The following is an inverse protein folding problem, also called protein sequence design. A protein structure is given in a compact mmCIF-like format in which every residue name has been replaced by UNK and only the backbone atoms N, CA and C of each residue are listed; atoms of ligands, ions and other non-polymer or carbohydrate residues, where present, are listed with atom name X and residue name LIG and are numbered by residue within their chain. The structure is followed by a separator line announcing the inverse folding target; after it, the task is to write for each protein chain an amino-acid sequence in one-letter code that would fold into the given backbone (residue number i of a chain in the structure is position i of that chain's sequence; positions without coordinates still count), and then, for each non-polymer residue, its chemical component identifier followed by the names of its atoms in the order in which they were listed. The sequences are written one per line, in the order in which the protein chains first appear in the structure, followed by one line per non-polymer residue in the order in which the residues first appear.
data_IF_516586138987
#
_entry.id   IF_516586138987
#
_cell.length_a   1.000
_cell.length_b   1.000
_cell.length_c   1.000
_cell.angle_alpha   90.00
_cell.angle_beta   90.00
_cell.angle_gamma   90.00
#
_symmetry.space_group_name_H-M   'P 1'
#
loop_
_entity.id
_entity.type
_entity.pdbx_description
1 polymer ?
#
# COMPACT_ATOMS: atom_id res chain seq x y z
N UNK A 1 -8.72 -29.34 3.12
CA UNK A 1 -7.19 -29.26 3.67
C UNK A 1 -5.94 -29.86 2.63
N UNK A 2 -5.48 -29.22 1.52
CA UNK A 2 -4.76 -29.42 0.78
C UNK A 2 -3.41 -30.03 1.48
N UNK A 3 -2.85 -30.96 1.30
CA UNK A 3 -1.32 -31.75 2.08
C UNK A 3 -0.63 -31.53 0.93
N UNK A 4 0.69 -30.78 1.76
CA UNK A 4 1.58 -30.48 1.04
C UNK A 4 2.55 -31.03 0.42
N UNK A 5 2.51 -32.16 0.08
CA UNK A 5 3.24 -32.71 -0.90
C UNK A 5 4.87 -32.89 -0.83
N UNK A 6 5.18 -32.33 -0.04
CA UNK A 6 6.53 -31.76 -0.28
C UNK A 6 6.94 -30.92 -1.31
N UNK A 7 5.88 -30.29 -1.82
CA UNK A 7 6.46 -29.22 -2.56
C UNK A 7 5.72 -28.14 -2.60
N UNK A 8 6.06 -26.37 -3.02
CA UNK A 8 5.94 -25.29 -2.54
C UNK A 8 5.67 -24.27 -3.90
N UNK A 9 4.46 -24.14 -4.23
CA UNK A 9 3.10 -24.10 -3.94
C UNK A 9 2.77 -25.89 -3.98
N UNK A 10 1.60 -25.95 -2.83
CA UNK A 10 1.16 -27.35 -2.74
C UNK A 10 0.48 -27.92 -4.11
N UNK A 11 0.35 -29.15 -4.30
CA UNK A 11 -0.11 -29.61 -5.17
C UNK A 11 -1.82 -29.20 -5.60
N UNK A 12 -2.23 -28.84 -6.67
CA UNK A 12 -3.64 -28.09 -6.91
C UNK A 12 -3.80 -26.53 -6.66
N UNK A 13 -2.52 -25.65 -6.30
CA UNK A 13 -2.55 -24.57 -6.10
C UNK A 13 -2.15 -23.15 -6.82
N UNK A 14 -2.42 -23.09 -7.76
CA UNK A 14 -2.21 -22.05 -9.17
C UNK A 14 -1.74 -20.54 -8.14
N UNK A 15 -0.80 -20.10 -7.93
CA UNK A 15 -0.32 -18.88 -7.54
C UNK A 15 -0.12 -17.98 -8.50
N UNK A 16 -1.01 -16.87 -8.05
CA UNK A 16 -0.25 -15.49 -8.89
C UNK A 16 0.77 -15.55 -9.66
N UNK A 17 0.61 -14.95 -10.98
CA UNK A 17 2.27 -14.59 -11.42
C UNK A 17 2.61 -13.35 -11.22
N UNK A 18 4.12 -13.65 -10.27
CA UNK A 18 4.13 -12.19 -9.72
C UNK A 18 4.29 -10.68 -10.74
N UNK A 19 4.93 -11.01 -12.30
CA UNK A 19 4.84 -10.27 -13.11
C UNK A 19 3.61 -9.16 -13.16
N UNK A 20 2.17 -9.88 -13.18
CA UNK A 20 0.86 -9.17 -13.67
C UNK A 20 0.71 -7.38 -12.35
N UNK A 21 -0.23 -8.62 -11.86
CA UNK A 21 -1.26 -7.52 -10.52
C UNK A 21 -0.26 -7.47 -9.55
N UNK A 22 0.91 -8.31 -9.25
CA UNK A 22 1.97 -7.69 -8.32
C UNK A 22 2.59 -6.94 -8.60
N UNK A 23 3.10 -6.76 -9.69
CA UNK A 23 4.14 -6.28 -10.11
C UNK A 23 3.51 -4.59 -10.23
N UNK A 24 2.56 -4.29 -10.70
CA UNK A 24 1.85 -3.22 -10.43
C UNK A 24 1.31 -2.43 -9.40
N UNK A 25 0.69 -3.61 -8.30
CA UNK A 25 0.49 -3.36 -7.08
C UNK A 25 2.21 -2.53 -6.59
N UNK A 26 3.43 -3.42 -6.48
CA UNK A 26 4.61 -2.53 -6.16
C UNK A 26 4.76 -1.28 -7.39
N UNK A 27 5.34 -1.17 -8.24
CA UNK A 27 5.29 0.24 -8.62
C UNK A 27 4.56 1.50 -8.03
N UNK A 28 3.20 1.08 -8.26
CA UNK A 28 1.98 1.74 -7.43
C UNK A 28 2.46 2.77 -6.23
N UNK A 29 3.03 1.33 -5.04
CA UNK A 29 3.36 1.70 -3.90
C UNK A 29 4.67 2.97 -3.83
N UNK A 30 5.81 2.44 -4.54
CA UNK A 30 6.38 2.66 -4.87
C UNK A 30 6.76 4.25 -5.32
N UNK A 31 5.74 4.96 -6.57
CA UNK A 31 5.85 5.43 -7.24
C UNK A 31 4.96 6.87 -5.90
N UNK A 32 4.00 6.19 -5.24
CA UNK A 32 3.09 6.70 -4.21
C UNK A 32 4.47 7.16 -2.81
N UNK A 33 5.53 6.58 -2.87
CA UNK A 33 6.64 7.06 -1.67
C UNK A 33 7.37 8.08 -2.11
N UNK A 34 7.37 8.22 -3.91
CA UNK A 34 7.84 9.43 -4.38
C UNK A 34 7.45 10.61 -4.79
N UNK A 35 5.99 10.17 -4.38
CA UNK A 35 4.85 11.54 -4.39
C UNK A 35 4.76 12.29 -3.47
N UNK A 36 4.60 11.34 -1.88
CA UNK A 36 4.76 12.01 -0.52
C UNK A 36 6.00 12.50 0.02
N UNK A 37 7.41 12.26 -0.65
CA UNK A 37 8.34 13.00 0.21
C UNK A 37 8.63 14.02 -1.16
N UNK A 38 8.11 13.86 -2.14
CA UNK A 38 7.45 15.54 -3.18
C UNK A 38 6.77 15.95 -2.27
N UNK A 39 5.25 15.99 -1.84
CA UNK A 39 4.59 16.75 -1.54
C UNK A 39 5.49 17.54 -0.31
N UNK A 40 6.00 16.61 0.74
CA UNK A 40 6.90 16.91 1.94
C UNK A 40 8.25 18.43 1.84
N UNK A 41 8.69 18.11 0.77
CA UNK A 41 9.96 19.06 0.50
C UNK A 41 8.98 20.09 -0.50
N UNK A 42 7.64 20.20 -0.91
CA UNK A 42 6.73 21.31 -1.15
C UNK A 42 6.28 22.08 -0.20
N UNK A 43 5.68 21.54 0.76
CA UNK A 43 6.02 21.71 2.34
C UNK A 43 6.80 22.61 2.97
N UNK A 44 7.80 22.23 3.11
CA UNK A 44 8.94 23.17 3.53
C UNK A 44 9.20 23.78 3.05
N UNK A 45 9.27 24.20 1.44
CA UNK A 45 9.37 25.49 0.63
C UNK A 45 8.40 26.55 0.27
N UNK A 46 7.57 26.15 1.06
CA UNK A 46 6.32 27.01 1.10
C UNK A 46 5.45 26.90 -0.26
N UNK A 47 5.93 26.30 -0.79
CA UNK A 47 4.84 25.56 -2.12
C UNK A 47 3.68 25.21 -1.77
N UNK A 48 2.19 25.70 -1.32
CA UNK A 48 0.94 24.65 -0.96
C UNK A 48 0.49 23.98 -1.85
N UNK A 49 0.50 24.64 -3.12
CA UNK A 49 -0.13 24.37 -4.40
C UNK A 49 0.64 22.69 -5.27
N UNK A 50 1.88 22.65 -4.99
CA UNK A 50 2.53 21.70 -5.36
C UNK A 50 2.17 20.84 -4.48
N UNK A 51 2.41 20.60 -3.23
CA UNK A 51 2.27 19.93 -2.37
C UNK A 51 1.24 19.07 -1.96
N UNK A 52 0.00 20.28 -2.38
CA UNK A 52 -1.35 19.64 -2.48
C UNK A 52 -1.52 18.59 -3.75
N UNK A 53 -1.21 18.92 -4.65
CA UNK A 53 -1.15 18.09 -6.37
C UNK A 53 -0.25 16.55 -5.82
N UNK A 54 0.93 16.76 -4.99
CA UNK A 54 1.47 16.01 -4.72
C UNK A 54 0.78 14.98 -3.78
N UNK A 55 0.32 15.20 -2.84
CA UNK A 55 -0.74 14.76 -1.43
C UNK A 55 -1.80 13.67 -2.65
N UNK A 56 -2.78 14.33 -3.25
CA UNK A 56 -3.37 14.04 -4.10
C UNK A 56 -3.38 12.31 -4.61
N UNK A 57 -2.02 12.99 -5.35
CA UNK A 57 -1.53 11.70 -6.04
C UNK A 57 -1.27 10.62 -5.20
N UNK A 58 -0.40 10.74 -4.13
CA UNK A 58 -0.24 9.77 -3.13
C UNK A 58 -1.68 8.95 -2.48
N UNK A 59 -2.45 9.79 -2.26
CA UNK A 59 -3.89 9.41 -1.77
C UNK A 59 -4.41 8.24 -3.16
N UNK A 60 -4.72 8.77 -4.10
CA UNK A 60 -5.27 8.08 -5.65
C UNK A 60 -4.17 7.00 -5.50
N UNK A 61 -3.37 7.01 -5.43
CA UNK A 61 -2.70 5.50 -5.75
C UNK A 61 -2.81 4.97 -4.53
N UNK A 62 -3.21 5.02 -3.37
CA UNK A 62 -3.29 4.61 -2.07
C UNK A 62 -4.89 3.56 -2.31
N UNK A 63 -5.48 4.82 -2.96
CA UNK A 63 -6.91 4.17 -3.27
C UNK A 63 -6.81 2.59 -4.49
N UNK A 64 -6.21 3.33 -5.53
CA UNK A 64 -6.06 2.37 -6.86
C UNK A 64 -5.50 1.16 -6.37
N UNK A 65 -4.61 0.86 -5.32
CA UNK A 65 -3.88 -0.21 -4.78
C UNK A 65 -4.79 -1.27 -3.99
N UNK A 66 -5.76 -0.66 -3.39
CA UNK A 66 -6.99 -1.30 -2.22
C UNK A 66 -7.64 -1.87 -3.47
N UNK A 67 -8.42 -1.56 -4.62
CA UNK A 67 -8.84 -2.17 -5.52
C UNK A 67 -8.05 -2.79 -6.05
N UNK A 68 -6.50 -2.52 -6.90
CA UNK A 68 -6.20 -3.90 -7.33
C UNK A 68 -6.22 -4.78 -6.24
N UNK A 69 -5.73 -5.03 -5.33
CA UNK A 69 -5.91 -5.75 -4.04
C UNK A 69 -6.83 -6.45 -4.17
N UNK A 70 -8.05 -6.34 -4.03
CA UNK A 70 -9.80 -6.12 -3.76
C UNK A 70 -9.58 -7.02 -5.23
N UNK A 71 -9.33 -7.02 -6.12
CA UNK A 71 -9.32 -7.38 -7.26
C UNK A 71 -9.07 -8.58 -7.68
N UNK A 72 -7.16 -8.66 -6.82
CA UNK A 72 -7.21 -10.18 -7.00
C UNK A 72 -7.53 -10.75 -6.20
N UNK A 73 -7.63 -10.65 -4.98
CA UNK A 73 -8.15 -11.23 -4.70
C UNK A 73 -9.77 -11.88 -4.48
N UNK A 74 -10.64 -11.52 -5.46
CA UNK A 74 -11.95 -12.29 -6.19
C UNK A 74 -11.43 -13.23 -7.46
N UNK A 75 -9.97 -12.51 -8.05
CA UNK A 75 -10.10 -13.66 -9.05
C UNK A 75 -8.69 -15.06 -8.43
N UNK A 76 -8.78 -14.80 -7.51
CA UNK A 76 -8.12 -16.17 -6.41
C UNK A 76 -8.74 -17.17 -6.60
N UNK A 77 -7.23 -18.45 -7.56
CA UNK A 77 -7.80 -19.46 -7.55
C UNK A 77 -7.84 -20.32 -5.96
N UNK A 78 -7.60 -19.68 -5.12
CA UNK A 78 -7.65 -20.46 -3.66
C UNK A 78 -8.13 -19.74 -3.10
N UNK A 79 -8.15 -19.76 -1.46
CA UNK A 79 -9.22 -19.38 -0.51
C UNK A 79 -8.27 -19.48 0.88
N UNK A 80 -8.41 -18.64 1.56
CA UNK A 80 -8.03 -18.87 3.25
C UNK A 80 -8.01 -20.42 3.86
N UNK A 81 -9.09 -20.99 3.08
CA UNK A 81 -9.41 -22.57 3.72
C UNK A 81 -8.55 -23.41 2.95
N UNK A 82 -7.93 -22.92 1.82
CA UNK A 82 -6.85 -23.41 1.59
C UNK A 82 -5.60 -23.97 1.79
N UNK A 83 -5.26 -25.14 2.11
CA UNK A 83 -3.74 -25.55 2.86
C UNK A 83 -3.29 -24.29 3.59
N UNK A 84 -1.80 -24.48 4.02
CA UNK A 84 -0.93 -23.36 4.80
C UNK A 84 -0.80 -22.14 3.81
N UNK A 85 -0.79 -22.62 2.68
CA UNK A 85 -0.18 -21.44 1.36
C UNK A 85 -1.59 -20.18 1.46
N UNK A 86 -2.88 -20.70 1.32
CA UNK A 86 -3.61 -20.00 0.84
C UNK A 86 -4.10 -18.95 2.98
N UNK A 87 -3.76 -19.94 3.79
CA UNK A 87 -3.92 -19.30 4.75
C UNK A 87 -2.65 -17.75 5.51
N UNK A 88 -1.54 -18.39 4.87
CA UNK A 88 -0.04 -17.54 5.03
C UNK A 88 -0.51 -16.43 3.98
N UNK A 89 -0.67 -16.26 2.73
CA UNK A 89 -0.99 -15.46 2.11
C UNK A 89 -2.14 -14.74 1.95
N UNK A 90 -3.52 -14.97 2.45
CA UNK A 90 -3.99 -14.17 2.62
C UNK A 90 -4.15 -13.51 3.96
N UNK A 91 -3.68 -13.84 5.07
CA UNK A 91 -3.43 -13.14 6.55
C UNK A 91 -2.55 -12.35 6.25
N UNK A 92 -1.30 -12.29 5.72
CA UNK A 92 -0.04 -11.55 5.79
C UNK A 92 -0.38 -10.70 4.92
N UNK A 93 -0.38 -10.54 3.37
CA UNK A 93 -1.28 -9.66 2.52
C UNK A 93 -3.03 -8.65 2.82
N UNK A 94 -4.02 -9.21 3.43
CA UNK A 94 -4.81 -9.02 4.09
C UNK A 94 -4.63 -7.87 5.15
N UNK A 95 -3.28 -8.10 6.34
CA UNK A 95 -3.01 -7.83 7.15
C UNK A 95 -2.48 -6.41 6.44
N UNK A 96 -1.29 -6.59 5.88
CA UNK A 96 -0.99 -5.64 5.01
C UNK A 96 -2.18 -4.23 4.44
N UNK A 97 -2.94 -5.28 3.39
CA UNK A 97 -4.06 -4.20 2.87
C UNK A 97 -5.31 -3.44 4.01
N UNK A 98 -4.77 -3.78 5.08
CA UNK A 98 -5.80 -3.34 6.22
C UNK A 98 -4.66 -1.79 7.24
N UNK A 99 -3.30 -2.20 6.74
CA UNK A 99 -2.50 -1.38 7.09
C UNK A 99 -2.54 -0.49 6.17
N UNK A 100 -2.71 -0.28 4.52
CA UNK A 100 -3.14 0.16 3.59
C UNK A 100 -4.04 1.33 3.68
N UNK A 101 -5.01 0.78 4.30
CA UNK A 101 -5.89 1.92 4.49
C UNK A 101 -6.13 2.05 5.22
N UNK A 102 -5.36 2.20 6.47
CA UNK A 102 -4.96 3.08 7.53
C UNK A 102 -4.54 4.03 6.74
N UNK A 103 -3.45 3.93 6.58
CA UNK A 103 -2.14 4.73 5.60
C UNK A 103 -3.24 5.69 4.90
N UNK A 104 -3.93 5.39 4.44
CA UNK A 104 -4.40 6.11 3.22
C UNK A 104 -5.44 7.13 3.48
N UNK A 105 -6.22 6.44 4.73
CA UNK A 105 -7.46 7.72 5.43
C UNK A 105 -6.65 8.47 6.33
N UNK A 106 -5.35 7.99 6.84
CA UNK A 106 -4.39 8.94 7.09
C UNK A 106 -3.44 10.09 6.93
N UNK A 107 -3.72 9.79 5.44
CA UNK A 107 -2.51 10.90 4.61
C UNK A 107 -3.91 11.79 4.09
N UNK A 108 -5.16 11.32 3.98
CA UNK A 108 -6.18 11.81 3.34
C UNK A 108 -6.75 13.20 4.18
N UNK A 109 -6.67 12.84 5.82
CA UNK A 109 -6.44 13.75 6.40
C UNK A 109 -5.68 14.58 6.81
N UNK A 110 -4.68 14.21 6.42
CA UNK A 110 -2.88 15.48 6.27
C UNK A 110 -3.90 16.05 5.17
N UNK A 111 -4.46 15.79 3.83
CA UNK A 111 -5.03 16.38 2.56
C UNK A 111 -5.95 17.22 3.06
N UNK A 112 -6.49 16.98 3.81
CA UNK A 112 -8.24 18.07 3.86
C UNK A 112 -7.59 19.20 5.09
N UNK A 113 -6.65 18.49 6.00
CA UNK A 113 -6.26 19.60 6.89
C UNK A 113 -5.44 20.85 5.93
N UNK A 114 -4.25 20.29 4.69
CA UNK A 114 -3.76 21.44 3.98
C UNK A 114 -4.85 22.20 3.06
N UNK A 115 -5.56 21.74 2.47
CA UNK A 115 -6.99 21.70 2.32
C UNK A 115 -7.26 23.62 3.20
N UNK A 116 -7.45 23.26 4.16
CA UNK A 116 -7.62 24.28 5.81
C UNK A 116 -6.65 24.83 6.23
N UNK A 117 -5.63 24.72 5.38
CA UNK A 117 -4.63 25.83 5.61
C UNK A 117 -3.59 25.73 7.29
N UNK A 118 -3.78 24.48 7.25
CA UNK A 118 -3.25 23.80 9.04
C UNK A 118 -1.89 23.77 9.38
N UNK A 119 -0.82 23.64 8.23
CA UNK A 119 0.16 22.99 8.21
C UNK A 119 1.21 24.66 7.92
N UNK A 120 1.83 24.63 8.23
CA UNK A 120 3.23 25.53 8.45
C UNK A 120 4.49 25.02 7.85
N UNK A 121 5.57 25.60 7.29
CA UNK A 121 6.62 25.45 7.02
C UNK A 121 7.76 24.76 7.99
N UNK A 122 7.28 24.91 9.27
CA UNK A 122 8.13 24.68 10.50
C UNK A 122 7.05 23.61 11.63
N UNK A 123 5.86 23.55 11.18
CA UNK A 123 4.94 23.00 12.27
C UNK A 123 3.85 21.66 11.35
N UNK A 124 4.49 20.53 11.10
CA UNK A 124 3.71 20.03 10.12
C UNK A 124 3.65 18.22 10.37
N UNK A 125 3.63 17.77 12.02
CA UNK A 125 3.95 17.00 12.62
C UNK A 125 2.82 15.55 12.38
N UNK A 126 1.59 16.15 12.33
CA UNK A 126 0.76 14.97 11.94
C UNK A 126 0.91 14.75 10.56
N UNK A 127 1.98 15.76 9.40
CA UNK A 127 2.18 15.37 7.92
C UNK A 127 3.27 14.31 8.07
N UNK A 128 4.28 14.66 8.97
CA UNK A 128 5.55 13.59 8.42
C UNK A 128 5.06 12.41 9.72
N UNK A 129 4.73 12.19 10.30
CA UNK A 129 4.08 10.87 10.95
C UNK A 129 2.63 9.58 10.34
N UNK A 130 2.34 10.42 9.41
CA UNK A 130 1.29 9.72 7.76
C UNK A 130 2.38 9.86 7.09
N UNK A 131 3.27 10.15 6.53
CA UNK A 131 4.73 10.02 6.06
C UNK A 131 5.40 8.87 6.19
N UNK A 132 6.17 9.12 7.39
CA UNK A 132 6.73 7.74 8.19
C UNK A 132 5.78 6.49 7.85
N UNK A 133 4.42 6.55 8.20
CA UNK A 133 3.65 5.49 8.06
C UNK A 133 3.36 4.71 7.05
N UNK A 134 3.19 5.25 5.84
CA UNK A 134 3.34 5.08 4.37
C UNK A 134 4.29 4.76 4.01
N UNK A 135 5.52 5.34 4.28
CA UNK A 135 7.18 4.23 4.05
C UNK A 135 7.03 3.00 4.96
N UNK A 136 6.68 3.05 5.99
CA UNK A 136 6.23 1.88 6.77
C UNK A 136 5.52 0.22 5.72
N UNK A 137 4.23 0.88 5.77
CA UNK A 137 3.05 0.16 4.65
C UNK A 137 3.90 -0.01 2.97
N UNK A 138 4.72 0.49 2.68
CA UNK A 138 5.54 0.08 1.23
C UNK A 138 7.02 -0.76 1.52
N UNK A 139 7.66 -0.11 2.72
CA UNK A 139 8.73 -1.30 2.45
C UNK A 139 8.12 -2.80 3.12
N UNK A 140 6.78 -2.75 3.91
CA UNK A 140 6.42 -3.99 4.18
C UNK A 140 5.69 -5.19 3.04
N UNK A 141 5.17 -4.10 1.85
CA UNK A 141 4.63 -4.40 0.94
C UNK A 141 5.64 -5.03 0.16
N UNK A 142 7.18 -4.57 -0.22
CA UNK A 142 8.26 -5.44 -1.14
C UNK A 142 8.64 -6.34 -0.25
N UNK A 143 8.78 -6.70 1.47
CA UNK A 143 9.13 -7.92 1.62
C UNK A 143 7.59 -9.30 1.31
N UNK A 144 6.68 -8.12 1.48
CA UNK A 144 5.57 -9.92 0.78
C UNK A 144 5.52 -10.15 -0.44
N UNK A 145 6.19 -9.00 -1.54
CA UNK A 145 5.98 -9.14 -3.04
C UNK A 145 7.38 -10.16 -3.11
N UNK A 146 8.69 -10.09 -2.47
CA UNK A 146 9.22 -11.30 -2.76
C UNK A 146 9.53 -12.51 -2.03
N UNK A 147 8.63 -12.37 -0.99
CA UNK A 147 8.35 -13.66 -0.35
C UNK A 147 7.40 -14.55 -0.36
N UNK A 148 6.30 -13.87 -0.72
CA UNK A 148 5.10 -14.72 -1.06
C UNK A 148 4.81 -14.74 -2.83
#
# INVERSE_FOLDING_TARGET
NIEIGMSWPPMNINSFNPMSIPLLNTLILISSGVSITWSHHSLMNNNLSKAFIALMITVILGIYFSILQGWEYWEASFTMSDSIYGSTFFMATGFHGLHVIIGSTFIMVCLIRMMMNHFSMSHHFGFEAAAWYWHFVDVVWLFLYISI
#
